data_IF_189975658416
#
_entry.id   IF_189975658416
#
_cell.length_a   1.000
_cell.length_b   1.000
_cell.length_c   1.000
_cell.angle_alpha   90.00
_cell.angle_beta   90.00
_cell.angle_gamma   90.00
#
_symmetry.space_group_name_H-M   'P 1'
#
loop_
_entity.id
_entity.type
_entity.pdbx_description
1 polymer ?
#
# COMPACT_ATOMS: atom_id res chain seq x y z
N UNK A 1 15.52 0.56 -12.83
CA UNK A 1 14.01 -0.06 -13.06
C UNK A 1 13.69 -1.20 -12.04
N UNK A 2 11.95 -0.56 -12.00
CA UNK A 2 11.04 -1.02 -11.23
C UNK A 2 11.06 -2.51 -11.22
N UNK A 3 11.56 -3.40 -9.88
CA UNK A 3 11.60 -4.46 -10.22
C UNK A 3 9.91 -4.93 -10.31
N UNK A 4 9.93 -6.52 -10.67
CA UNK A 4 8.96 -7.59 -11.23
C UNK A 4 7.73 -6.94 -9.67
N UNK A 5 8.48 -7.83 -8.78
CA UNK A 5 7.63 -7.39 -7.39
C UNK A 5 7.75 -6.38 -6.45
N UNK A 6 7.98 -5.00 -7.20
CA UNK A 6 7.27 -3.74 -6.70
C UNK A 6 6.11 -3.63 -7.00
N UNK A 7 6.15 -3.50 -8.29
CA UNK A 7 4.74 -3.68 -8.69
C UNK A 7 3.49 -4.50 -8.26
N UNK A 8 4.08 -5.99 -8.00
CA UNK A 8 3.21 -6.79 -7.48
C UNK A 8 2.33 -6.88 -5.83
N UNK A 9 3.51 -6.04 -5.10
CA UNK A 9 3.60 -5.63 -3.80
C UNK A 9 2.85 -4.25 -3.27
N UNK A 10 2.35 -3.89 -4.64
CA UNK A 10 1.19 -2.61 -4.90
C UNK A 10 -0.41 -3.44 -4.90
N UNK A 11 -0.09 -4.50 -5.48
CA UNK A 11 -1.90 -5.38 -5.42
C UNK A 11 -2.69 -5.35 -4.49
N UNK A 12 -2.40 -5.34 -3.11
CA UNK A 12 -3.60 -5.51 -2.04
C UNK A 12 -3.82 -3.93 -2.07
N UNK A 13 -3.30 -2.79 -1.79
CA UNK A 13 -3.48 -1.37 -2.04
C UNK A 13 -4.52 -1.05 -2.78
N UNK A 14 -3.75 -1.58 -4.23
CA UNK A 14 -5.04 -1.42 -5.25
C UNK A 14 -5.97 -2.43 -5.31
N UNK A 15 -6.66 -3.37 -4.97
CA UNK A 15 -7.54 -3.85 -4.63
C UNK A 15 -8.64 -3.23 -3.22
N UNK A 16 -8.03 -2.96 -2.14
CA UNK A 16 -8.86 -2.27 -1.07
C UNK A 16 -8.99 -0.77 -2.07
N UNK A 17 -8.17 -0.13 -2.48
CA UNK A 17 -8.73 1.18 -3.17
C UNK A 17 -9.74 1.12 -4.36
N UNK A 18 -9.67 0.15 -5.14
CA UNK A 18 -10.88 -0.13 -6.40
C UNK A 18 -11.89 -0.31 -5.84
N UNK A 19 -11.88 -1.30 -3.95
CA UNK A 19 -13.33 -1.89 -3.26
C UNK A 19 -13.93 -0.08 -2.55
N UNK A 20 -13.12 0.30 -2.10
CA UNK A 20 -13.50 1.77 -1.16
C UNK A 20 -14.07 2.87 -2.06
N UNK A 21 -13.16 3.42 -3.46
CA UNK A 21 -13.09 4.16 -4.34
C UNK A 21 -14.20 3.86 -5.88
N UNK A 22 -14.31 2.99 -5.54
CA UNK A 22 -14.55 2.70 -7.46
C UNK A 22 -13.83 3.41 -8.43
N UNK A 23 -14.35 3.60 -9.45
CA UNK A 23 -14.02 4.76 -10.74
C UNK A 23 -13.58 5.18 -10.20
N UNK A 24 -14.22 6.47 -9.17
CA UNK A 24 -13.71 7.45 -8.71
C UNK A 24 -12.42 7.83 -8.26
N UNK A 25 -11.61 6.34 -8.30
CA UNK A 25 -10.24 6.19 -7.39
C UNK A 25 -9.40 7.68 -8.05
N UNK A 26 -9.30 8.20 -9.55
CA UNK A 26 -8.62 8.95 -9.98
C UNK A 26 -9.11 10.53 -10.06
N UNK A 27 -10.18 10.53 -9.25
CA UNK A 27 -11.05 11.86 -9.30
C UNK A 27 -10.35 13.00 -8.43
N UNK A 28 -10.31 13.77 -9.39
CA UNK A 28 -9.17 14.89 -8.03
C UNK A 28 -9.60 15.22 -6.65
N UNK A 29 -11.58 15.60 -6.96
CA UNK A 29 -12.08 16.24 -5.84
C UNK A 29 -13.34 15.11 -5.30
N UNK A 30 -14.15 15.60 -4.28
CA UNK A 30 -15.42 14.54 -3.91
C UNK A 30 -15.12 13.45 -3.43
N UNK A 31 -14.11 12.82 -3.20
CA UNK A 31 -14.20 11.31 -2.62
C UNK A 31 -13.84 11.40 -1.22
N UNK A 32 -14.97 11.07 -0.51
CA UNK A 32 -14.28 10.73 1.34
C UNK A 32 -13.15 10.44 1.67
N UNK A 33 -12.40 10.68 2.49
CA UNK A 33 -10.89 10.24 2.39
C UNK A 33 -11.23 9.05 3.72
N UNK A 34 -10.92 7.76 3.08
CA UNK A 34 -10.73 6.90 3.79
C UNK A 34 -9.31 6.63 4.71
N UNK A 35 -8.99 5.91 5.61
CA UNK A 35 -7.96 5.81 5.94
C UNK A 35 -7.53 4.37 6.26
N UNK A 36 -6.11 3.87 5.78
CA UNK A 36 -5.40 2.47 5.21
C UNK A 36 -5.40 2.74 4.17
N UNK A 37 -5.07 1.32 3.97
CA UNK A 37 -4.38 0.41 2.41
C UNK A 37 -4.96 1.26 1.56
N UNK A 38 -6.69 1.41 1.21
CA UNK A 38 -7.52 2.14 -0.33
C UNK A 38 -6.75 3.41 -0.40
N UNK A 39 -6.30 4.15 0.94
CA UNK A 39 -5.48 5.72 0.46
C UNK A 39 -4.13 5.06 -0.20
N UNK A 40 -3.41 4.62 0.14
CA UNK A 40 -2.27 4.51 -0.24
C UNK A 40 -2.49 3.67 -1.85
N UNK A 41 -3.10 2.37 -2.14
CA UNK A 41 -3.66 2.41 -3.41
C UNK A 41 -4.09 3.84 -4.19
N UNK A 42 -5.37 4.52 -3.59
CA UNK A 42 -5.70 5.44 -4.40
C UNK A 42 -4.13 6.79 -4.80
N UNK A 43 -3.50 7.18 -3.66
CA UNK A 43 -2.57 7.62 -4.40
C UNK A 43 -1.58 7.40 -5.14
N UNK A 44 -1.06 5.84 -5.09
CA UNK A 44 -0.44 4.86 -5.95
C UNK A 44 -1.11 5.45 -7.63
N UNK A 45 -2.54 5.12 -7.76
CA UNK A 45 -3.20 5.28 -9.06
C UNK A 45 -3.03 6.57 -9.55
N UNK A 46 -3.02 7.90 -8.65
CA UNK A 46 -3.08 9.03 -8.77
C UNK A 46 -2.20 9.75 -9.36
N UNK A 47 -1.10 9.60 -8.33
CA UNK A 47 0.43 9.49 -8.56
C UNK A 47 0.76 9.04 -10.49
N UNK A 48 -0.21 7.86 -10.38
CA UNK A 48 0.63 6.90 -11.70
C UNK A 48 -0.12 7.85 -13.03
N UNK A 49 -1.25 8.22 -12.82
CA UNK A 49 -2.15 9.18 -13.61
C UNK A 49 -1.89 10.86 -14.06
N UNK A 50 -1.30 11.19 -13.35
CA UNK A 50 -0.55 12.51 -13.16
C UNK A 50 0.42 12.52 -13.67
N UNK A 51 1.62 11.75 -13.96
CA UNK A 51 2.56 11.47 -14.22
C UNK A 51 3.12 11.04 -15.88
N UNK A 52 1.88 10.18 -15.88
CA UNK A 52 1.91 9.53 -16.92
C UNK A 52 1.47 10.22 -18.34
N UNK A 53 1.35 9.74 -19.54
CA UNK A 53 1.14 10.52 -21.23
C UNK A 53 -0.16 9.88 -20.90
N UNK A 54 -0.67 10.60 -22.61
CA UNK A 54 -2.27 10.77 -21.94
C UNK A 54 -2.67 9.53 -22.93
N UNK A 55 -1.90 8.66 -23.26
CA UNK A 55 -2.17 7.10 -23.78
C UNK A 55 -2.09 6.33 -22.80
N UNK A 56 -0.99 6.65 -21.68
CA UNK A 56 -1.09 5.89 -20.40
C UNK A 56 -2.25 6.30 -19.46
N UNK A 57 -2.81 7.26 -19.25
CA UNK A 57 -3.63 7.75 -18.71
C UNK A 57 -5.43 7.37 -19.54
N UNK A 58 -5.09 7.16 -20.47
CA UNK A 58 -6.58 6.37 -21.36
C UNK A 58 -6.70 5.11 -20.81
N UNK A 59 -5.19 3.97 -20.86
CA UNK A 59 -5.44 2.88 -20.54
C UNK A 59 -5.84 2.54 -19.09
N UNK A 60 -5.05 3.67 -17.76
CA UNK A 60 -5.28 3.13 -17.11
C UNK A 60 -6.39 3.05 -15.96
N UNK A 61 -7.59 4.42 -16.73
CA UNK A 61 -8.95 4.57 -16.60
C UNK A 61 -9.68 3.14 -17.51
N UNK A 62 -9.27 2.78 -18.16
CA UNK A 62 -10.04 1.61 -18.89
C UNK A 62 -9.44 0.58 -17.67
N UNK A 63 -8.65 0.32 -17.59
CA UNK A 63 -7.86 -0.68 -16.52
C UNK A 63 -8.46 -0.36 -15.33
N UNK A 64 -8.71 0.36 -14.83
CA UNK A 64 -9.48 0.70 -13.49
C UNK A 64 -10.68 0.12 -13.71
N UNK A 65 -11.40 0.79 -14.74
CA UNK A 65 -13.08 0.54 -14.60
C UNK A 65 -13.37 -0.91 -15.41
N UNK A 66 -12.09 -1.61 -15.52
CA UNK A 66 -12.34 -3.42 -15.96
C UNK A 66 -12.09 -3.94 -14.80
N UNK A 67 -11.06 -3.91 -13.72
CA UNK A 67 -10.80 -3.76 -12.21
C UNK A 67 -11.87 -3.95 -11.32
N UNK A 68 -12.70 -2.88 -11.20
CA UNK A 68 -14.08 -2.34 -11.00
C UNK A 68 -15.13 -2.73 -11.59
N UNK A 69 -15.52 -3.30 -12.65
CA UNK A 69 -16.40 -4.26 -12.93
C UNK A 69 -16.45 -5.76 -12.42
N UNK A 70 -14.95 -6.24 -12.03
CA UNK A 70 -14.91 -7.74 -11.97
C UNK A 70 -13.63 -7.48 -11.05
N UNK A 71 -13.81 -6.96 -9.87
CA UNK A 71 -12.57 -7.04 -8.51
C UNK A 71 -12.20 -8.50 -8.09
N UNK A 72 -12.43 -9.66 -8.15
CA UNK A 72 -12.27 -10.89 -8.19
C UNK A 72 -10.85 -11.75 -9.38
N UNK A 73 -11.00 -10.77 -10.41
CA UNK A 73 -10.71 -10.92 -11.81
C UNK A 73 -9.14 -10.54 -11.67
N UNK A 74 -8.27 -11.72 -11.43
CA UNK A 74 -6.68 -11.66 -11.56
C UNK A 74 -6.34 -11.06 -12.75
N UNK A 75 -7.17 -11.18 -13.95
CA UNK A 75 -6.57 -11.08 -15.18
C UNK A 75 -6.93 -9.30 -15.42
N UNK A 76 -8.04 -8.80 -14.62
CA UNK A 76 -8.51 -7.00 -14.83
C UNK A 76 -7.12 -6.82 -14.08
N UNK A 77 -6.80 -7.46 -12.89
CA UNK A 77 -5.40 -6.53 -11.79
C UNK A 77 -4.61 -6.72 -12.77
N UNK A 78 -4.13 -8.05 -13.51
CA UNK A 78 -3.07 -7.93 -14.29
C UNK A 78 -3.00 -7.16 -15.57
N UNK A 79 -3.86 -6.90 -15.84
CA UNK A 79 -4.00 -5.74 -17.13
C UNK A 79 -3.63 -4.23 -16.07
N UNK A 80 -4.12 -3.87 -14.99
CA UNK A 80 -3.62 -2.94 -14.19
C UNK A 80 -2.64 -2.75 -13.81
N UNK A 81 -2.13 -3.53 -13.61
CA UNK A 81 -0.66 -3.30 -12.93
C UNK A 81 0.61 -3.72 -14.18
N UNK A 82 0.12 -4.01 -15.12
CA UNK A 82 0.78 -3.74 -16.86
C UNK A 82 1.06 -2.39 -17.03
N UNK A 83 -0.50 -1.53 -17.00
CA UNK A 83 -0.08 -0.19 -17.13
C UNK A 83 0.43 0.72 -16.20
N UNK A 84 0.74 0.35 -14.94
CA UNK A 84 1.49 0.91 -14.18
C UNK A 84 3.18 0.52 -14.30
N UNK A 85 3.56 -0.55 -14.93
CA UNK A 85 4.48 -1.06 -15.05
C UNK A 85 5.10 -0.40 -16.42
N UNK A 86 4.54 -0.23 -17.48
CA UNK A 86 4.17 0.34 -18.61
C UNK A 86 4.55 2.46 -18.44
N UNK A 87 3.58 2.76 -16.94
CA UNK A 87 4.44 4.05 -16.92
C UNK A 87 5.89 4.09 -15.99
N UNK A 88 6.16 2.85 -15.29
CA UNK A 88 7.14 3.58 -14.68
C UNK A 88 9.00 3.11 -15.62
N UNK A 89 7.80 2.45 -16.97
CA UNK A 89 9.42 2.14 -17.93
C UNK A 89 9.51 3.46 -18.52
N UNK A 90 8.73 4.36 -18.26
CA UNK A 90 8.73 5.77 -19.07
C UNK A 90 9.19 6.83 -18.26
N UNK A 91 8.98 6.92 -17.13
CA UNK A 91 9.39 7.60 -16.22
C UNK A 91 10.21 7.34 -14.61
N UNK A 92 11.78 7.01 -14.46
CA UNK A 92 12.46 6.21 -14.09
C UNK A 92 12.40 6.94 -12.34
N UNK A 93 11.82 8.70 -12.58
CA UNK A 93 11.19 9.22 -11.44
C UNK A 93 9.86 8.72 -10.46
N UNK A 94 9.56 8.15 -10.97
CA UNK A 94 7.40 7.57 -10.62
C UNK A 94 7.84 6.57 -10.26
N UNK A 95 9.31 5.95 -9.89
CA UNK A 95 9.23 4.24 -9.37
C UNK A 95 9.49 5.10 -7.65
N UNK A 96 10.22 6.43 -7.91
CA UNK A 96 10.47 6.62 -6.39
C UNK A 96 9.35 7.19 -5.47
N UNK A 97 8.56 8.21 -6.14
CA UNK A 97 7.23 8.77 -5.81
C UNK A 97 6.46 7.70 -5.33
N UNK A 98 6.13 6.05 -6.30
CA UNK A 98 5.49 5.36 -5.76
C UNK A 98 5.76 4.65 -4.67
N UNK A 99 7.37 4.71 -4.19
CA UNK A 99 7.57 3.76 -3.38
C UNK A 99 7.85 4.51 -1.98
N UNK A 100 7.50 5.95 -1.81
CA UNK A 100 7.59 7.04 -0.99
C UNK A 100 5.75 6.56 -0.47
N UNK A 101 4.97 6.23 -1.26
CA UNK A 101 3.52 6.39 -0.81
C UNK A 101 3.32 4.85 -0.45
N UNK A 102 4.50 3.93 -0.67
CA UNK A 102 4.15 2.31 -0.15
C UNK A 102 4.62 2.41 1.67
N UNK A 103 3.91 1.92 2.40
CA UNK A 103 4.20 1.98 3.64
C UNK A 103 5.76 0.82 3.95
N UNK A 104 6.41 1.50 3.91
CA UNK A 104 8.26 1.01 4.20
C UNK A 104 7.97 -0.20 4.83
N UNK A 105 8.62 -1.80 3.76
CA UNK A 105 9.01 -2.72 3.94
C UNK A 105 9.80 -2.87 5.41
N UNK A 106 9.85 -2.09 6.63
CA UNK A 106 10.56 -2.68 7.60
C UNK A 106 8.97 -2.79 8.60
N UNK A 107 7.59 -3.00 8.02
CA UNK A 107 6.53 -3.61 8.52
C UNK A 107 6.33 -4.77 7.21
N UNK A 108 7.15 -5.33 6.85
CA UNK A 108 6.91 -5.97 5.66
C UNK A 108 7.17 -7.64 6.29
N UNK A 109 6.05 -8.24 6.21
CA UNK A 109 5.73 -10.42 7.13
C UNK A 109 4.52 -9.05 8.26
N UNK A 110 3.24 -9.55 8.17
CA UNK A 110 2.79 -9.79 10.11
C UNK A 110 4.02 -10.06 10.81
N UNK A 111 5.16 -10.02 12.11
CA UNK A 111 5.49 -10.51 12.40
C UNK A 111 4.87 -11.15 13.50
N UNK A 112 4.20 -12.13 13.15
CA UNK A 112 3.55 -12.80 14.22
C UNK A 112 4.20 -13.00 15.45
N UNK A 113 4.44 -12.39 16.50
CA UNK A 113 4.90 -12.66 17.78
C UNK A 113 4.11 -12.71 18.95
N UNK A 114 4.07 -14.20 19.10
CA UNK A 114 3.84 -15.17 20.29
C UNK A 114 4.45 -14.68 21.79
N UNK A 115 4.06 -14.23 22.80
CA UNK A 115 4.39 -14.15 23.70
C UNK A 115 3.81 -15.63 24.37
N UNK A 116 4.32 -16.76 25.20
CA UNK A 116 3.74 -17.14 26.02
C UNK A 116 4.16 -17.71 27.61
N UNK A 117 4.10 -18.08 28.40
CA UNK A 117 4.68 -17.77 29.45
C UNK A 117 4.32 -17.03 31.03
N UNK A 118 4.70 -16.64 32.23
CA UNK A 118 4.32 -15.65 32.97
C UNK A 118 5.56 -14.56 33.05
N UNK A 119 5.16 -13.42 32.83
CA UNK A 119 5.44 -12.26 32.36
C UNK A 119 7.10 -12.06 31.32
N UNK A 120 5.93 -12.46 30.15
CA UNK A 120 6.75 -12.66 28.91
C UNK A 120 6.30 -11.19 28.24
N UNK A 121 7.25 -10.46 26.96
CA UNK A 121 6.89 -9.28 26.62
C UNK A 121 6.88 -9.93 24.97
N UNK A 122 6.21 -9.08 23.62
CA UNK A 122 6.77 -9.79 22.48
C UNK A 122 6.53 -7.83 21.96
N UNK A 123 7.35 -7.72 20.95
CA UNK A 123 6.87 -6.40 20.19
C UNK A 123 7.27 -7.18 18.67
N UNK A 124 6.26 -6.22 17.85
CA UNK A 124 6.68 -6.48 16.38
C UNK A 124 7.01 -5.23 15.70
N UNK A 125 7.74 -4.39 16.87
CA UNK A 125 8.22 -3.29 16.05
C UNK A 125 9.27 -2.34 17.23
N UNK A 126 9.44 -1.35 17.09
CA UNK A 126 10.23 -0.25 17.73
C UNK A 126 9.11 -0.25 19.72
N UNK A 127 10.13 -0.97 20.93
CA UNK A 127 10.09 -0.71 22.27
C UNK A 127 11.15 0.29 22.63
N UNK A 128 10.78 1.57 23.40
CA UNK A 128 12.10 2.11 23.98
C UNK A 128 12.15 1.86 25.33
N UNK A 129 10.82 1.14 26.39
CA UNK A 129 11.37 0.82 27.40
C UNK A 129 10.49 -0.14 27.75
N UNK A 130 10.91 -1.02 28.22
CA UNK A 130 9.62 -2.31 29.00
C UNK A 130 9.74 -2.71 29.98
N UNK A 131 9.68 -3.16 30.84
CA UNK A 131 9.45 -3.23 32.55
C UNK A 131 8.59 -4.17 32.75
N UNK A 132 8.76 -5.32 33.44
CA UNK A 132 7.77 -6.40 33.27
C UNK A 132 7.94 -6.96 34.60
N UNK A 133 8.60 -6.39 35.70
CA UNK A 133 9.33 -7.53 36.98
C UNK A 133 7.94 -6.47 38.39
N UNK A 134 7.56 -7.03 39.15
CA UNK A 134 6.70 -6.62 40.15
C UNK A 134 7.70 -6.02 41.35
N UNK A 135 8.16 -4.62 40.91
CA UNK A 135 8.54 -3.81 41.93
C UNK A 135 9.29 -2.64 41.37
N UNK A 136 8.80 -1.90 39.83
CA UNK A 136 9.73 -0.80 39.69
C UNK A 136 8.78 0.09 40.36
N UNK A 137 10.12 0.49 41.34
CA UNK A 137 10.30 2.06 41.84
C UNK A 137 11.57 2.00 42.55
N UNK A 138 11.98 3.26 43.13
CA UNK A 138 13.30 3.30 43.81
C UNK A 138 12.98 2.66 45.32
N UNK A 139 13.65 1.75 45.41
CA UNK A 139 14.03 0.72 46.80
C UNK A 139 13.93 1.63 48.01
N UNK A 140 12.14 0.98 48.62
CA UNK A 140 12.54 1.38 49.71
C UNK A 140 12.92 1.19 50.61
N UNK A 141 13.79 2.56 51.62
CA UNK A 141 15.15 1.98 52.38
C UNK A 141 14.48 1.55 53.54
#
# INVERSE_FOLDING_TARGET
MADAGFVDGMTPYLRESLGAHGERVLDSDGVPVVSGPAEVGRGLLRTTHERADERVREALAEAVADAVADPDSEDALGALRQVIRKALSKSPELAEELAALMPSSDGGTPVVVVASGTRSIAAGGSIGVAITGDGHGPAKR
#
